data_IF_018245092337
#
_entry.id   IF_018245092337
#
_cell.length_a   1.000
_cell.length_b   1.000
_cell.length_c   1.000
_cell.angle_alpha   90.00
_cell.angle_beta   90.00
_cell.angle_gamma   90.00
#
_symmetry.space_group_name_H-M   'P 1'
#
loop_
_entity.id
_entity.type
_entity.pdbx_description
1 polymer ?
#
# COMPACT_ATOMS: atom_id res chain seq x y z
N UNK A 1 -21.17 16.70 -6.39
CA UNK A 1 -20.77 15.52 -6.58
C UNK A 1 -19.02 16.07 -6.75
N UNK A 2 -18.44 15.78 -6.28
CA UNK A 2 -16.95 16.35 -6.34
C UNK A 2 -16.30 14.79 -7.11
N UNK A 3 -15.37 15.13 -8.16
CA UNK A 3 -15.10 14.04 -9.16
C UNK A 3 -14.31 13.16 -8.19
N UNK A 4 -14.68 11.72 -8.36
CA UNK A 4 -14.42 10.70 -7.70
C UNK A 4 -12.66 10.55 -7.58
N UNK A 5 -12.48 10.90 -8.96
CA UNK A 5 -11.18 10.05 -9.05
C UNK A 5 -10.23 10.87 -8.16
N UNK A 6 -10.53 12.41 -8.14
CA UNK A 6 -9.25 13.33 -7.55
C UNK A 6 -8.86 13.02 -5.81
N UNK A 7 -10.36 13.14 -5.20
CA UNK A 7 -9.45 11.91 -3.81
C UNK A 7 -9.06 10.91 -3.60
N UNK A 8 -9.14 9.82 -4.38
CA UNK A 8 -8.90 8.10 -4.53
C UNK A 8 -7.13 8.75 -5.10
N UNK A 9 -6.77 9.44 -6.16
CA UNK A 9 -5.58 9.97 -6.38
C UNK A 9 -4.49 10.23 -5.18
N UNK A 10 -5.49 11.00 -4.45
CA UNK A 10 -4.95 11.76 -3.19
C UNK A 10 -4.54 10.86 -2.00
N UNK A 11 -5.26 9.88 -1.87
CA UNK A 11 -5.06 9.07 -0.55
C UNK A 11 -4.54 7.85 -1.07
N UNK A 12 -3.89 7.46 -2.53
CA UNK A 12 -2.84 6.59 -3.03
C UNK A 12 -1.90 7.29 -2.80
N UNK A 13 -1.46 9.08 -3.10
CA UNK A 13 -0.35 9.41 -3.03
C UNK A 13 -0.01 9.65 -1.57
N UNK A 14 -0.83 9.53 -0.60
CA UNK A 14 -0.74 9.44 1.03
C UNK A 14 -0.45 8.44 1.50
N UNK A 15 -0.82 7.70 0.93
CA UNK A 15 -0.37 6.04 1.71
C UNK A 15 1.04 5.30 0.97
N UNK A 16 1.41 6.14 -0.26
CA UNK A 16 2.58 6.07 -0.99
C UNK A 16 3.74 6.83 -0.28
N UNK A 17 3.37 8.24 0.13
CA UNK A 17 4.54 8.97 1.06
C UNK A 17 4.62 8.24 2.37
N UNK A 18 3.47 7.51 2.91
CA UNK A 18 3.73 7.03 4.13
C UNK A 18 4.78 5.91 3.79
N UNK A 19 4.58 4.99 3.27
CA UNK A 19 5.26 3.01 2.95
C UNK A 19 6.10 3.89 2.64
N UNK A 20 6.94 4.77 1.72
CA UNK A 20 8.01 5.30 1.70
C UNK A 20 9.05 5.72 2.70
N UNK A 21 8.50 6.45 3.42
CA UNK A 21 8.88 6.85 4.79
C UNK A 21 9.24 5.97 5.79
N UNK A 22 8.16 5.04 5.91
CA UNK A 22 7.91 4.01 7.26
C UNK A 22 8.47 2.59 7.01
N UNK A 23 8.84 2.53 5.70
CA UNK A 23 9.11 0.94 5.05
C UNK A 23 10.49 0.95 4.13
N UNK A 24 10.88 2.43 3.27
CA UNK A 24 11.72 2.44 2.41
C UNK A 24 12.87 3.27 2.95
N UNK A 25 12.67 4.00 3.81
CA UNK A 25 13.58 4.91 4.01
C UNK A 25 14.83 4.75 5.28
N UNK A 26 16.03 5.02 4.45
CA UNK A 26 17.35 4.15 5.41
C UNK A 26 17.39 4.21 6.70
N UNK A 27 17.11 5.40 7.40
CA UNK A 27 17.03 5.86 8.82
C UNK A 27 15.74 5.95 9.26
N UNK A 28 14.61 5.11 8.90
CA UNK A 28 13.19 4.69 10.00
C UNK A 28 12.79 3.64 9.30
N UNK A 29 13.38 3.01 8.29
CA UNK A 29 12.76 1.47 7.76
C UNK A 29 12.77 0.85 9.08
N UNK A 30 11.29 0.20 8.69
CA UNK A 30 10.80 -0.53 10.43
C UNK A 30 9.74 0.12 11.06
N UNK A 31 9.41 1.43 10.65
CA UNK A 31 8.22 1.52 11.51
C UNK A 31 6.66 1.42 11.30
N UNK A 32 5.64 0.62 12.03
CA UNK A 32 4.66 0.18 11.62
C UNK A 32 4.00 1.11 11.16
N UNK A 33 2.99 0.55 10.01
CA UNK A 33 1.94 1.66 9.30
C UNK A 33 0.78 1.69 10.53
N UNK A 34 0.21 2.71 10.59
CA UNK A 34 -1.38 2.88 11.44
C UNK A 34 -2.12 1.12 10.93
N UNK A 35 -2.52 0.49 12.35
CA UNK A 35 -3.11 -0.63 12.36
C UNK A 35 -4.70 -0.46 10.98
N UNK A 36 -4.88 0.56 10.79
CA UNK A 36 -6.00 1.06 9.75
C UNK A 36 -5.88 0.45 8.75
N UNK A 37 -4.52 0.44 8.28
CA UNK A 37 -3.84 -0.13 6.82
C UNK A 37 -3.80 -1.75 7.22
N UNK A 38 -4.41 -1.99 8.09
CA UNK A 38 -4.06 -3.64 7.49
C UNK A 38 -3.09 -4.13 7.14
N UNK A 39 -1.55 -3.60 7.27
CA UNK A 39 -0.49 -4.10 6.31
C UNK A 39 0.17 -5.36 6.69
N UNK A 40 0.13 -6.23 6.07
CA UNK A 40 0.56 -7.42 6.10
C UNK A 40 1.06 -8.64 4.91
N UNK A 41 2.22 -9.03 5.11
CA UNK A 41 3.07 -9.80 3.70
C UNK A 41 1.71 -10.74 2.96
N UNK A 42 1.86 -11.10 1.97
CA UNK A 42 1.08 -11.94 1.12
C UNK A 42 1.94 -13.09 1.42
N UNK A 43 1.24 -14.18 0.86
CA UNK A 43 1.60 -15.50 0.68
C UNK A 43 1.62 -16.25 -0.56
N UNK A 44 2.29 -17.60 -0.58
CA UNK A 44 1.85 -18.16 -1.87
C UNK A 44 2.78 -18.01 -2.97
N UNK A 45 1.99 -17.40 -4.50
CA UNK A 45 2.80 -16.85 -5.12
C UNK A 45 2.79 -15.32 -5.45
N UNK A 46 2.08 -14.42 -4.35
CA UNK A 46 2.49 -13.27 -3.67
C UNK A 46 3.50 -13.06 -2.43
N UNK A 47 4.43 -14.31 -2.66
CA UNK A 47 5.31 -14.28 -1.25
C UNK A 47 6.25 -13.27 -1.79
N UNK A 48 6.52 -12.63 -0.70
CA UNK A 48 7.83 -11.07 -0.81
C UNK A 48 6.63 -9.52 -1.36
N UNK A 49 5.74 -10.36 -1.71
CA UNK A 49 4.67 -8.66 -1.82
C UNK A 49 3.53 -8.56 -0.28
N UNK A 50 3.21 -7.44 -0.01
CA UNK A 50 2.46 -7.12 0.99
C UNK A 50 1.17 -6.23 0.77
N UNK A 51 -0.03 -6.20 1.00
CA UNK A 51 -1.58 -5.75 1.02
C UNK A 51 -1.63 -4.71 2.11
N UNK A 52 -2.09 -3.65 1.81
CA UNK A 52 -2.54 -2.59 2.88
C UNK A 52 -3.93 -1.87 2.01
N UNK A 53 -5.20 -1.47 3.17
CA UNK A 53 -6.32 -1.65 3.05
C UNK A 53 -5.74 0.32 3.14
N UNK A 54 -6.12 1.00 1.72
CA UNK A 54 -6.91 2.35 1.53
C UNK A 54 -8.28 2.59 2.14
N UNK A 55 -9.09 1.59 1.59
CA UNK A 55 -10.76 1.83 2.60
C UNK A 55 -10.74 0.70 2.18
N UNK A 56 -12.03 -0.19 3.37
CA UNK A 56 -12.67 -1.08 3.76
C UNK A 56 -12.28 -2.18 2.53
N UNK A 57 -12.96 -2.09 1.17
CA UNK A 57 -12.86 -2.46 0.28
C UNK A 57 -11.65 -2.21 -1.02
N UNK A 58 -10.76 -1.15 -0.54
CA UNK A 58 -10.18 -0.92 -1.79
C UNK A 58 -8.57 -0.81 -1.11
N UNK A 59 -7.67 -2.29 -1.54
CA UNK A 59 -6.48 -2.43 -1.35
C UNK A 59 -5.27 -2.04 -2.44
N UNK A 60 -4.02 -2.27 -1.46
CA UNK A 60 -3.10 -1.78 -2.81
C UNK A 60 -1.94 -2.88 -2.23
N UNK A 61 -1.58 -3.67 -3.13
CA UNK A 61 -0.78 -4.81 -3.51
C UNK A 61 0.75 -4.19 -3.66
N UNK A 62 2.07 -4.30 -2.75
CA UNK A 62 3.25 -3.83 -2.55
C UNK A 62 3.88 -4.43 -2.67
N UNK A 63 5.60 -3.96 -3.24
CA UNK A 63 6.77 -4.69 -2.83
C UNK A 63 7.65 -3.78 -2.27
N UNK A 64 8.71 -3.61 -1.39
CA UNK A 64 9.74 -2.90 -0.75
C UNK A 64 10.81 -3.99 -1.38
N UNK A 65 11.88 -3.48 -2.04
CA UNK A 65 13.28 -3.56 -1.82
C UNK A 65 14.11 -2.64 -0.75
N UNK A 66 15.35 -2.68 -0.73
CA UNK A 66 16.26 -1.87 -0.08
C UNK A 66 15.94 -0.56 0.03
N UNK A 67 16.16 0.15 -1.86
CA UNK A 67 15.92 1.54 -2.14
C UNK A 67 14.64 1.75 -2.82
N UNK A 68 13.87 0.88 -3.41
CA UNK A 68 12.47 1.17 -3.82
C UNK A 68 11.55 0.98 -3.43
N UNK A 69 10.00 1.49 -3.23
CA UNK A 69 8.99 0.70 -3.14
C UNK A 69 8.17 0.45 -4.47
N UNK A 70 7.39 -0.24 -4.98
CA UNK A 70 6.96 -1.18 -6.27
C UNK A 70 5.78 -1.05 -5.80
N UNK A 71 4.82 -0.26 -6.80
CA UNK A 71 3.42 -0.70 -6.56
C UNK A 71 2.36 -1.29 -7.39
N UNK A 72 2.08 -2.39 -7.33
CA UNK A 72 2.15 -3.32 -7.93
C UNK A 72 0.47 -3.57 -8.62
N UNK A 73 -0.24 -3.54 -7.83
CA UNK A 73 -2.10 -3.79 -7.92
C UNK A 73 -2.91 -2.81 -7.25
N UNK A 74 -3.44 -1.95 -7.43
CA UNK A 74 -4.87 -1.64 -6.70
C UNK A 74 -6.49 -2.05 -7.03
N UNK A 75 -7.41 -2.15 -6.32
CA UNK A 75 -8.74 -1.92 -6.46
C UNK A 75 -9.53 -3.08 -5.06
N UNK A 76 -10.64 -3.38 -5.53
CA UNK A 76 -10.89 -4.42 -4.75
C UNK A 76 -10.57 -5.58 -4.69
N UNK A 77 -11.39 -6.65 -3.35
CA UNK A 77 -10.56 -7.57 -3.17
C UNK A 77 -11.09 -8.70 -4.19
N UNK A 78 -12.34 -8.33 -5.08
CA UNK A 78 -12.84 -9.32 -6.24
C UNK A 78 -11.94 -8.95 -7.49
N UNK A 79 -11.66 -7.94 -7.48
CA UNK A 79 -10.67 -7.39 -8.49
C UNK A 79 -9.08 -8.05 -8.64
N UNK A 80 -8.62 -8.38 -7.11
CA UNK A 80 -7.35 -8.75 -6.86
C UNK A 80 -7.10 -10.21 -6.69
N UNK A 81 -7.96 -10.90 -6.02
CA UNK A 81 -7.78 -11.68 -5.47
C UNK A 81 -9.43 -12.86 -6.17
#
# INVERSE_FOLDING_TARGET
MKDDITSEVEELKNLYSLLYRHRCHPVRANQELEPKYKDHPLTGDWNGYRDCHIEPDWLLIYKISETNLFLVRSGSHSNLF
#
